data_IF_847660481528
#
_entry.id   IF_847660481528
#
_cell.length_a   1.000
_cell.length_b   1.000
_cell.length_c   1.000
_cell.angle_alpha   90.00
_cell.angle_beta   90.00
_cell.angle_gamma   90.00
#
_symmetry.space_group_name_H-M   'P 1'
#
loop_
_entity.id
_entity.type
_entity.pdbx_description
1 polymer ?
#
# COMPACT_ATOMS: atom_id res chain seq x y z
N UNK A 1 20.66 12.58 -21.15
CA UNK A 1 19.55 13.02 -20.38
C UNK A 1 19.23 12.13 -19.10
N UNK A 2 19.23 12.38 -17.93
CA UNK A 2 18.74 11.91 -17.01
C UNK A 2 17.46 11.03 -16.74
N UNK A 3 17.19 9.51 -17.30
CA UNK A 3 15.92 8.93 -17.21
C UNK A 3 15.56 9.10 -15.76
N UNK A 4 14.53 9.24 -15.44
CA UNK A 4 13.59 10.02 -14.66
C UNK A 4 13.34 8.39 -14.25
N UNK A 5 13.35 8.10 -12.92
CA UNK A 5 12.90 7.02 -11.84
C UNK A 5 11.61 6.88 -12.46
N UNK A 6 10.82 5.86 -12.83
CA UNK A 6 9.53 5.96 -12.73
C UNK A 6 8.97 4.11 -11.99
N UNK A 7 8.05 4.46 -11.46
CA UNK A 7 7.61 3.17 -11.08
C UNK A 7 7.74 2.08 -11.27
N UNK A 8 7.30 1.72 -12.37
CA UNK A 8 7.53 0.78 -13.50
C UNK A 8 8.95 0.19 -13.61
N UNK A 9 9.85 1.06 -13.70
CA UNK A 9 11.36 0.64 -13.80
C UNK A 9 12.01 0.44 -12.61
N UNK A 10 11.58 1.01 -11.42
CA UNK A 10 11.61 0.83 -9.85
C UNK A 10 11.53 -0.77 -9.50
N UNK A 11 10.20 -1.03 -9.48
CA UNK A 11 9.73 -2.72 -9.62
C UNK A 11 10.37 -3.73 -10.50
N UNK A 12 10.32 -3.06 -11.93
CA UNK A 12 11.62 -3.93 -12.63
C UNK A 12 12.77 -4.18 -12.09
N UNK A 13 14.05 -3.54 -11.51
CA UNK A 13 15.21 -3.25 -10.67
C UNK A 13 14.52 -3.93 -9.80
N UNK A 14 13.86 -4.19 -8.97
CA UNK A 14 13.44 -4.68 -7.53
C UNK A 14 13.21 -6.03 -7.69
N UNK A 15 12.58 -6.64 -8.77
CA UNK A 15 12.49 -7.89 -9.32
C UNK A 15 13.80 -8.41 -9.71
N UNK A 16 14.78 -7.31 -10.16
CA UNK A 16 16.45 -8.26 -10.82
C UNK A 16 16.82 -8.51 -9.53
N UNK A 17 17.00 -7.17 -8.18
CA UNK A 17 17.86 -7.75 -6.88
C UNK A 17 16.79 -8.74 -6.49
N UNK A 18 15.85 -9.04 -6.71
CA UNK A 18 15.40 -10.54 -5.64
C UNK A 18 15.98 -11.49 -6.71
N UNK A 19 15.79 -11.48 -7.88
CA UNK A 19 15.96 -12.82 -8.57
C UNK A 19 17.40 -12.83 -8.41
N UNK A 20 19.00 -11.80 -8.34
CA UNK A 20 20.10 -12.02 -7.67
C UNK A 20 20.49 -12.58 -6.71
N UNK A 21 19.42 -11.60 -5.67
CA UNK A 21 20.09 -12.50 -4.49
C UNK A 21 19.29 -14.04 -4.35
N UNK A 22 18.10 -14.38 -5.00
CA UNK A 22 17.50 -15.74 -4.56
C UNK A 22 18.39 -16.99 -5.70
N UNK A 23 19.61 -16.20 -6.06
CA UNK A 23 20.27 -17.33 -6.96
C UNK A 23 21.82 -17.49 -6.13
N UNK A 24 21.67 -17.02 -5.11
CA UNK A 24 22.83 -17.58 -3.84
C UNK A 24 24.34 -17.44 -4.26
N UNK A 25 24.65 -17.11 -5.60
CA UNK A 25 25.53 -16.82 -5.85
C UNK A 25 26.30 -15.55 -5.58
N UNK A 26 26.04 -14.75 -4.87
CA UNK A 26 26.48 -13.20 -4.59
C UNK A 26 27.23 -13.35 -3.58
N UNK A 27 28.47 -12.32 -3.56
CA UNK A 27 29.13 -12.41 -2.50
C UNK A 27 28.55 -11.26 -1.60
N UNK A 28 28.88 -11.76 0.11
CA UNK A 28 27.94 -10.80 0.62
C UNK A 28 27.85 -9.21 0.89
N UNK A 29 29.39 -8.58 0.34
CA UNK A 29 29.38 -7.57 0.20
C UNK A 29 28.40 -6.57 -0.65
N UNK A 30 27.91 -7.66 -1.91
CA UNK A 30 27.57 -7.31 -3.17
C UNK A 30 26.13 -7.68 -2.41
N UNK A 31 25.58 -8.32 -1.97
CA UNK A 31 24.48 -8.82 -1.27
C UNK A 31 24.06 -7.76 -0.48
N UNK A 32 24.84 -7.05 0.36
CA UNK A 32 24.27 -5.97 0.95
C UNK A 32 23.58 -4.90 0.47
N UNK A 33 24.62 -4.40 -0.65
CA UNK A 33 24.88 -3.29 -1.50
C UNK A 33 23.32 -3.50 -2.45
N UNK A 34 22.87 -4.57 -2.42
CA UNK A 34 22.02 -4.89 -3.12
C UNK A 34 20.40 -5.02 -2.61
N UNK A 35 20.72 -5.06 -1.06
CA UNK A 35 19.91 -5.11 0.09
C UNK A 35 19.71 -3.72 -0.07
N UNK A 36 20.41 -3.17 0.29
CA UNK A 36 20.24 -1.79 0.36
C UNK A 36 19.68 -0.43 -0.66
N UNK A 37 19.81 -1.13 -1.86
CA UNK A 37 19.31 -1.04 -3.25
C UNK A 37 18.02 -1.35 -3.29
N UNK A 38 17.56 -2.50 -2.84
CA UNK A 38 16.27 -3.11 -2.74
C UNK A 38 15.03 -2.39 -1.95
N UNK A 39 15.87 -1.79 -0.51
CA UNK A 39 15.24 -1.00 0.15
C UNK A 39 14.62 0.44 -0.38
N UNK A 40 15.70 1.06 -0.66
CA UNK A 40 15.46 2.46 -1.59
C UNK A 40 14.66 2.27 -2.47
N UNK A 41 14.10 1.41 -3.42
CA UNK A 41 13.98 1.15 -4.32
C UNK A 41 11.78 1.06 -4.22
N UNK A 42 12.39 -0.08 -2.48
CA UNK A 42 10.69 -0.44 -2.07
C UNK A 42 10.53 0.79 -1.71
N UNK A 43 10.83 1.61 -0.82
CA UNK A 43 10.34 3.08 -0.40
C UNK A 43 9.99 4.00 -1.33
N UNK A 44 10.96 4.30 -2.37
CA UNK A 44 10.40 5.27 -3.37
C UNK A 44 9.25 4.49 -4.64
N UNK A 45 8.69 3.24 -4.39
CA UNK A 45 7.49 2.38 -4.94
C UNK A 45 6.11 3.08 -3.67
N UNK A 46 6.46 2.90 -2.21
CA UNK A 46 5.61 3.51 -1.45
C UNK A 46 5.18 4.51 -1.31
N UNK A 47 5.90 5.42 -1.77
CA UNK A 47 6.06 6.79 -1.64
C UNK A 47 5.24 7.19 -2.99
N UNK A 48 5.31 6.40 -4.22
CA UNK A 48 4.63 6.77 -5.68
C UNK A 48 3.31 5.97 -5.36
N UNK A 49 2.86 4.75 -4.81
CA UNK A 49 1.53 4.66 -4.47
C UNK A 49 0.79 5.54 -3.75
N UNK A 50 1.86 6.28 -2.52
CA UNK A 50 0.54 6.79 -1.51
C UNK A 50 0.40 7.88 -2.30
N UNK A 51 1.22 8.34 -3.33
CA UNK A 51 1.17 9.81 -3.96
C UNK A 51 -0.32 9.82 -4.85
N UNK A 52 0.06 8.53 -5.27
CA UNK A 52 -1.25 8.18 -6.25
C UNK A 52 -2.64 7.86 -5.62
N UNK A 53 -2.78 7.20 -4.67
CA UNK A 53 -3.83 7.00 -3.90
C UNK A 53 -4.34 8.45 -3.29
N UNK A 54 -3.46 9.54 -2.64
CA UNK A 54 -3.86 10.73 -2.62
C UNK A 54 -4.56 11.73 -3.29
N UNK A 55 -4.20 11.56 -4.80
CA UNK A 55 -4.83 12.16 -6.15
C UNK A 55 -6.08 11.41 -6.48
N UNK A 56 -6.49 9.90 -6.46
CA UNK A 56 -7.06 9.63 -6.22
C UNK A 56 -8.17 9.92 -5.71
N UNK A 57 -7.68 9.70 -4.37
CA UNK A 57 -8.72 10.34 -3.18
C UNK A 57 -9.37 11.73 -3.54
N UNK A 58 -8.52 12.50 -3.72
CA UNK A 58 -9.09 13.84 -3.96
C UNK A 58 -9.89 13.71 -5.46
N UNK A 59 -9.67 13.30 -6.15
CA UNK A 59 -10.20 13.50 -7.99
C UNK A 59 -11.61 12.61 -7.49
N UNK A 60 -11.58 11.51 -6.33
CA UNK A 60 -13.40 11.06 -6.71
C UNK A 60 -14.23 11.42 -5.14
N UNK A 61 -13.42 13.13 -5.15
CA UNK A 61 -14.16 13.93 -3.96
C UNK A 61 -13.86 14.10 -2.98
N UNK A 62 -13.08 15.34 -2.41
CA UNK A 62 -13.46 15.62 -1.44
C UNK A 62 -15.18 16.31 -0.57
N UNK A 63 -16.08 15.71 -1.07
CA UNK A 63 -17.34 15.45 0.22
C UNK A 63 -16.99 14.70 1.12
N UNK A 64 -16.63 15.23 2.12
CA UNK A 64 -17.05 14.60 3.61
C UNK A 64 -17.39 13.81 3.35
N UNK A 65 -16.32 12.43 3.42
CA UNK A 65 -17.02 11.27 4.42
C UNK A 65 -17.40 11.08 5.38
N UNK A 66 -18.37 11.89 6.33
CA UNK A 66 -19.50 11.71 6.73
C UNK A 66 -20.14 9.88 6.35
N UNK A 67 -18.71 8.97 6.67
CA UNK A 67 -19.51 7.79 6.82
C UNK A 67 -19.66 7.42 7.95
N UNK A 68 -21.16 7.83 8.24
CA UNK A 68 -22.01 7.83 9.12
C UNK A 68 -21.76 6.28 9.28
N UNK A 69 -21.10 5.62 10.21
CA UNK A 69 -21.59 4.26 10.66
C UNK A 69 -22.60 4.75 11.46
N UNK A 70 -23.61 4.10 10.79
CA UNK A 70 -25.57 4.69 11.67
C UNK A 70 -25.58 2.94 12.52
N UNK A 71 -25.23 2.93 13.71
CA UNK A 71 -25.51 1.92 14.69
C UNK A 71 -26.75 1.33 13.63
N UNK A 72 -26.86 -0.66 13.60
CA UNK A 72 -27.79 -1.47 13.19
C UNK A 72 -28.83 -1.33 13.97
N UNK A 73 -30.38 -0.62 13.71
CA UNK A 73 -31.40 -0.50 14.41
C UNK A 73 -31.28 -2.22 15.24
N UNK A 74 -30.66 -2.28 16.56
CA UNK A 74 -31.29 -3.51 17.17
C UNK A 74 -33.19 -3.73 17.38
N UNK A 75 -33.47 -4.18 16.39
CA UNK A 75 -34.69 -4.48 16.70
C UNK A 75 -34.96 -5.66 18.29
N UNK A 76 -34.95 -4.45 18.98
CA UNK A 76 -35.20 -5.14 20.43
C UNK A 76 -36.51 -5.26 20.52
N UNK A 77 -36.80 -6.79 20.29
CA UNK A 77 -37.95 -7.38 20.38
C UNK A 77 -38.14 -7.04 21.87
N UNK A 78 -38.93 -5.94 21.93
CA UNK A 78 -40.00 -5.80 23.30
C UNK A 78 -41.22 -6.47 23.37
N UNK A 79 -40.82 -7.99 23.99
CA UNK A 79 -41.23 -8.67 24.26
C UNK A 79 -42.57 -8.34 25.06
N UNK A 80 -43.82 -8.13 24.53
CA UNK A 80 -44.81 -7.66 24.97
C UNK A 80 -45.11 -7.87 26.51
N UNK A 81 -45.41 -6.82 27.38
CA UNK A 81 -45.94 -7.18 28.97
C UNK A 81 -47.11 -7.10 28.38
N UNK A 82 -47.66 -8.99 28.08
CA UNK A 82 -49.38 -8.57 28.41
C UNK A 82 -49.43 -9.35 30.16
N UNK A 83 -49.86 -8.06 30.68
CA UNK A 83 -50.76 -8.48 31.80
C UNK A 83 -51.61 -9.20 31.58
N UNK A 84 -51.36 -10.38 32.28
CA UNK A 84 -53.04 -10.93 32.70
C UNK A 84 -52.77 -12.42 33.83
#
# INVERSE_FOLDING_TARGET
>A
MAAKQTFEKAMKQLEQIVQEMESGDLPLEKAIQKFEEGIRLTRFCTEKLDETEKRVTLLMGGTDGQVSEEPFPDHGDKGESVSQ
#
